data_IF_035140788438
#
_entry.id   IF_035140788438
#
_cell.length_a   1.000
_cell.length_b   1.000
_cell.length_c   1.000
_cell.angle_alpha   90.00
_cell.angle_beta   90.00
_cell.angle_gamma   90.00
#
_symmetry.space_group_name_H-M   'P 1'
#
loop_
_entity.id
_entity.type
_entity.pdbx_description
1 polymer ?
#
# COMPACT_ATOMS: atom_id res chain seq x y z
N UNK A 1 73.30 83.66 -18.95
CA UNK A 1 71.79 84.37 -19.67
C UNK A 1 71.72 84.01 -20.71
N UNK A 2 70.95 83.28 -21.10
CA UNK A 2 70.11 82.65 -22.68
C UNK A 2 69.78 83.84 -23.26
N UNK A 3 70.50 84.29 -23.98
CA UNK A 3 69.56 85.41 -24.96
C UNK A 3 68.31 84.70 -25.67
N UNK A 4 67.20 85.30 -25.35
CA UNK A 4 66.00 84.73 -26.20
C UNK A 4 66.31 84.77 -27.77
N UNK A 5 66.42 84.06 -28.38
CA UNK A 5 65.98 84.00 -29.98
C UNK A 5 64.63 83.74 -30.03
N UNK A 6 64.32 84.38 -31.72
CA UNK A 6 63.16 84.08 -31.92
C UNK A 6 63.35 82.72 -33.08
N UNK A 7 62.60 82.12 -32.82
CA UNK A 7 62.58 80.35 -33.52
C UNK A 7 61.85 80.48 -34.80
N UNK A 8 61.36 81.51 -35.47
CA UNK A 8 61.14 81.90 -36.98
C UNK A 8 62.07 82.54 -37.14
N UNK A 9 63.16 83.01 -37.27
CA UNK A 9 64.58 83.81 -37.50
C UNK A 9 65.31 82.75 -37.94
N UNK A 10 65.32 81.83 -36.33
CA UNK A 10 66.36 80.41 -36.97
C UNK A 10 65.90 79.63 -37.89
N UNK A 11 64.70 79.36 -38.36
CA UNK A 11 64.07 78.41 -39.49
C UNK A 11 64.37 79.49 -40.91
N UNK A 12 64.23 80.67 -40.61
CA UNK A 12 64.66 81.50 -42.00
C UNK A 12 66.08 81.43 -42.42
N UNK A 13 66.82 81.92 -41.60
CA UNK A 13 68.47 81.68 -41.85
C UNK A 13 68.66 80.45 -42.41
N UNK A 14 68.66 79.13 -41.80
CA UNK A 14 68.79 77.87 -41.81
C UNK A 14 68.47 77.68 -42.93
N UNK A 15 67.47 78.01 -43.63
CA UNK A 15 66.55 77.36 -44.94
C UNK A 15 67.16 78.54 -45.75
N UNK A 16 67.89 79.49 -46.16
CA UNK A 16 68.39 80.58 -46.18
C UNK A 16 70.01 79.42 -47.27
N UNK A 17 70.44 79.23 -45.43
CA UNK A 17 71.65 78.64 -45.89
C UNK A 17 71.72 77.23 -46.93
N UNK A 18 70.88 76.61 -46.54
CA UNK A 18 70.48 75.22 -47.62
C UNK A 18 70.32 75.49 -48.75
N UNK A 19 69.42 76.57 -48.84
CA UNK A 19 68.89 76.95 -50.77
C UNK A 19 70.50 77.24 -50.84
N UNK A 20 70.89 77.77 -50.80
CA UNK A 20 72.71 78.81 -50.34
C UNK A 20 73.61 77.19 -51.20
N UNK A 21 73.28 75.99 -50.65
CA UNK A 21 74.30 75.02 -50.68
C UNK A 21 75.28 75.27 -49.65
N UNK A 22 74.80 75.81 -48.61
CA UNK A 22 76.11 75.57 -47.47
C UNK A 22 75.44 74.45 -46.29
N UNK A 23 76.56 74.34 -45.79
CA UNK A 23 76.25 73.15 -44.56
C UNK A 23 75.83 74.31 -43.52
N UNK A 24 74.20 73.94 -43.01
CA UNK A 24 73.93 74.35 -42.20
C UNK A 24 74.29 73.55 -40.36
N UNK A 25 74.96 74.75 -39.82
CA UNK A 25 75.46 73.57 -38.49
C UNK A 25 75.04 75.52 -37.44
N UNK A 26 75.34 74.92 -36.42
CA UNK A 26 74.78 75.76 -34.92
C UNK A 26 75.91 77.22 -34.93
N UNK A 27 76.67 77.12 -35.44
CA UNK A 27 77.72 77.88 -35.44
C UNK A 27 77.68 78.64 -36.39
N UNK A 28 77.42 78.68 -37.63
CA UNK A 28 77.08 79.20 -39.03
C UNK A 28 75.50 80.01 -38.37
N UNK A 29 75.06 79.91 -37.89
CA UNK A 29 73.66 80.15 -37.25
C UNK A 29 73.68 81.68 -36.24
N UNK A 30 74.35 81.18 -35.80
CA UNK A 30 74.56 82.00 -34.11
C UNK A 30 75.51 82.61 -34.70
N UNK A 31 76.29 82.98 -35.30
CA UNK A 31 77.27 84.12 -36.52
C UNK A 31 76.36 84.81 -36.93
N UNK A 32 75.38 84.15 -37.59
CA UNK A 32 74.69 85.47 -38.62
C UNK A 32 73.61 85.58 -38.08
N UNK A 33 73.62 85.36 -36.41
CA UNK A 33 72.58 86.32 -35.68
C UNK A 33 72.92 86.83 -34.64
N UNK A 34 74.61 86.97 -34.67
CA UNK A 34 75.32 87.72 -33.76
C UNK A 34 74.94 87.14 -32.56
N UNK A 35 74.74 85.71 -32.08
CA UNK A 35 74.18 85.44 -30.81
C UNK A 35 75.40 84.35 -30.44
N UNK A 36 76.03 84.17 -29.46
CA UNK A 36 76.76 82.84 -28.51
C UNK A 36 75.91 81.45 -29.12
N UNK A 37 76.86 80.39 -29.32
CA UNK A 37 76.36 79.23 -29.71
C UNK A 37 75.98 78.17 -28.18
N UNK A 38 74.39 78.46 -28.32
CA UNK A 38 73.95 77.80 -26.93
C UNK A 38 73.00 76.81 -27.50
N UNK A 39 72.65 75.65 -26.56
CA UNK A 39 72.11 74.44 -26.44
C UNK A 39 70.70 74.50 -27.01
N UNK A 40 70.28 75.67 -26.42
CA UNK A 40 69.05 76.01 -26.81
C UNK A 40 68.59 76.16 -28.58
N UNK A 41 69.81 76.79 -28.57
CA UNK A 41 69.58 76.99 -30.78
C UNK A 41 70.40 75.61 -31.19
N UNK A 42 70.66 74.96 -30.69
CA UNK A 42 70.73 73.29 -31.36
C UNK A 42 69.82 72.43 -31.22
N UNK A 43 68.82 72.82 -30.36
CA UNK A 43 67.51 72.28 -29.77
C UNK A 43 66.46 72.39 -31.17
N UNK A 44 66.58 74.05 -31.33
CA UNK A 44 65.31 74.56 -31.92
C UNK A 44 66.15 74.24 -33.75
N UNK A 45 67.53 73.73 -34.50
CA UNK A 45 67.82 73.81 -35.62
C UNK A 45 67.55 72.41 -35.80
N UNK A 46 67.78 71.46 -34.62
CA UNK A 46 67.49 70.07 -34.47
C UNK A 46 65.64 69.80 -34.97
N UNK A 47 64.90 70.33 -34.62
CA UNK A 47 63.74 70.94 -35.04
C UNK A 47 63.22 71.33 -36.38
N UNK A 48 64.15 72.42 -36.37
CA UNK A 48 63.83 72.18 -38.23
C UNK A 48 64.36 71.61 -38.68
N UNK A 49 65.21 70.91 -38.68
CA UNK A 49 65.47 69.48 -39.63
C UNK A 49 64.55 68.84 -39.38
N UNK A 50 63.81 68.19 -38.53
CA UNK A 50 62.96 67.11 -38.52
C UNK A 50 61.63 67.91 -39.00
N UNK A 51 61.62 69.21 -39.26
CA UNK A 51 60.25 69.71 -40.00
C UNK A 51 60.91 69.87 -41.24
N UNK A 52 61.67 69.87 -41.77
CA UNK A 52 62.26 70.19 -43.26
C UNK A 52 62.13 68.51 -43.76
N UNK A 53 62.80 67.54 -42.94
CA UNK A 53 62.56 65.90 -42.95
C UNK A 53 61.28 66.04 -43.51
N UNK A 54 60.33 65.76 -42.65
CA UNK A 54 58.94 66.14 -42.95
C UNK A 54 58.00 66.25 -44.42
N UNK A 55 59.15 67.23 -45.36
CA UNK A 55 58.57 67.95 -46.18
C UNK A 55 58.93 67.38 -47.32
N UNK A 56 60.35 66.25 -47.32
CA UNK A 56 60.83 65.89 -48.40
C UNK A 56 59.89 64.69 -49.08
N UNK A 57 59.39 64.41 -50.11
CA UNK A 57 58.39 63.45 -50.28
C UNK A 57 58.84 62.28 -50.38
N UNK A 58 60.25 61.87 -50.76
CA UNK A 58 61.14 60.61 -51.12
C UNK A 58 61.21 59.64 -49.71
N UNK A 59 60.68 60.55 -48.66
CA UNK A 59 60.93 59.58 -47.34
C UNK A 59 59.35 59.29 -46.66
N UNK A 60 58.73 59.42 -47.26
CA UNK A 60 57.31 58.94 -46.52
C UNK A 60 57.03 57.89 -47.33
N UNK A 61 57.48 57.37 -48.37
CA UNK A 61 56.77 55.85 -49.29
C UNK A 61 57.77 54.49 -48.08
N UNK A 62 58.62 55.02 -47.69
CA UNK A 62 59.47 53.88 -46.36
C UNK A 62 59.07 53.48 -45.19
N UNK A 63 57.86 54.43 -44.94
CA UNK A 63 57.23 54.09 -43.93
C UNK A 63 55.36 53.60 -43.85
N UNK A 64 55.42 52.69 -44.32
CA UNK A 64 54.30 51.65 -44.29
C UNK A 64 54.22 50.80 -44.70
N UNK A 65 54.40 49.57 -44.01
CA UNK A 65 53.75 48.03 -44.10
C UNK A 65 55.05 47.26 -44.59
N UNK A 66 55.29 45.95 -43.87
CA UNK A 66 56.12 45.18 -44.42
C UNK A 66 55.37 44.00 -45.51
N UNK A 67 55.59 44.90 -46.68
CA UNK A 67 55.83 43.88 -47.90
C UNK A 67 57.01 44.51 -49.18
N UNK A 68 58.17 43.39 -48.17
CA UNK A 68 59.34 44.05 -49.06
C UNK A 68 58.58 42.70 -50.55
N UNK A 69 58.66 43.30 -52.21
CA UNK A 69 58.34 42.56 -53.09
C UNK A 69 59.39 41.64 -52.92
N UNK A 70 59.14 40.52 -52.84
CA UNK A 70 60.51 39.42 -53.23
C UNK A 70 61.08 39.23 -54.30
N UNK A 71 61.77 40.34 -55.07
CA UNK A 71 62.29 40.52 -56.16
C UNK A 71 63.01 39.41 -56.04
N UNK A 72 63.28 38.31 -56.66
CA UNK A 72 63.91 36.93 -57.03
C UNK A 72 65.09 37.71 -56.89
N UNK A 73 66.25 36.49 -56.38
CA UNK A 73 67.80 36.84 -56.48
C UNK A 73 68.20 37.18 -57.77
N UNK A 74 67.24 36.42 -58.67
CA UNK A 74 67.79 36.63 -60.08
C UNK A 74 67.72 38.03 -60.44
N UNK A 75 67.05 38.73 -59.98
CA UNK A 75 66.16 39.95 -60.72
C UNK A 75 67.31 40.97 -59.95
N UNK A 76 67.97 40.83 -58.61
CA UNK A 76 69.40 41.56 -58.11
C UNK A 76 70.55 40.97 -58.62
N UNK A 77 70.76 40.24 -58.86
CA UNK A 77 72.22 39.41 -59.40
C UNK A 77 72.20 40.07 -61.40
N UNK A 78 70.45 39.84 -61.89
CA UNK A 78 71.17 40.15 -63.35
C UNK A 78 71.32 42.37 -63.03
N UNK A 79 70.44 42.53 -62.67
CA UNK A 79 70.69 44.41 -62.76
C UNK A 79 72.59 44.82 -61.88
N UNK A 80 72.82 43.93 -60.94
CA UNK A 80 74.18 43.98 -60.75
C UNK A 80 75.06 43.23 -61.81
N UNK A 81 75.16 42.56 -62.77
CA UNK A 81 75.91 41.95 -63.61
C UNK A 81 75.57 43.34 -65.09
N UNK A 82 74.66 43.74 -64.97
CA UNK A 82 74.47 44.91 -65.85
C UNK A 82 74.89 46.02 -65.91
N UNK A 83 75.54 46.28 -64.03
CA UNK A 83 76.15 46.87 -63.47
C UNK A 83 77.76 47.43 -63.28
N UNK A 84 78.13 46.08 -63.14
CA UNK A 84 79.47 45.63 -63.77
C UNK A 84 79.67 45.22 -65.05
N UNK A 85 79.13 45.15 -66.32
CA UNK A 85 79.31 44.78 -67.53
C UNK A 85 79.70 46.41 -67.66
N UNK A 86 79.13 47.62 -67.31
CA UNK A 86 78.66 48.81 -67.84
C UNK A 86 79.94 50.00 -66.81
N UNK A 87 80.42 49.17 -66.59
CA UNK A 87 82.00 49.28 -65.68
C UNK A 87 83.28 49.18 -66.11
N UNK A 88 83.34 47.71 -66.74
CA UNK A 88 84.22 47.19 -67.50
C UNK A 88 83.99 47.95 -68.91
N UNK A 89 83.00 47.74 -69.48
CA UNK A 89 82.49 48.75 -70.69
C UNK A 89 83.65 50.15 -70.77
N UNK A 90 83.03 50.93 -69.88
CA UNK A 90 83.20 52.23 -69.56
C UNK A 90 84.83 52.54 -69.16
N UNK A 91 85.39 51.65 -68.67
CA UNK A 91 87.25 51.52 -68.24
C UNK A 91 87.38 50.86 -69.88
N UNK A 92 87.44 50.22 -70.66
CA UNK A 92 87.34 49.98 -71.87
C UNK A 92 87.56 50.97 -72.56
N UNK A 93 86.66 51.90 -72.84
CA UNK A 93 87.01 52.94 -73.97
C UNK A 93 87.37 54.05 -73.20
N UNK A 94 88.38 54.48 -71.66
CA UNK A 94 89.35 55.13 -71.04
C UNK A 94 90.77 54.42 -72.03
N UNK A 95 90.57 53.23 -72.02
CA UNK A 95 91.74 52.44 -72.07
C UNK A 95 92.05 52.85 -73.17
N UNK A 96 90.86 52.47 -74.54
CA UNK A 96 91.15 52.85 -75.93
C UNK A 96 91.47 54.49 -76.08
N UNK A 97 90.94 55.48 -75.12
CA UNK A 97 91.12 56.80 -75.73
C UNK A 97 92.42 57.21 -75.25
N UNK A 98 93.20 56.17 -73.72
CA UNK A 98 94.36 56.25 -74.01
C UNK A 98 95.44 56.12 -74.52
N UNK A 99 95.13 54.66 -75.22
CA UNK A 99 95.76 53.74 -76.21
C UNK A 99 96.29 54.59 -77.91
N UNK A 100 94.91 55.64 -77.96
CA UNK A 100 95.52 56.33 -79.28
C UNK A 100 96.44 57.47 -79.36
N UNK A 101 96.83 57.54 -78.08
CA UNK A 101 97.79 59.23 -77.94
C UNK A 101 99.20 58.67 -78.45
N UNK A 102 99.94 57.59 -78.09
CA UNK A 102 101.51 57.22 -78.38
C UNK A 102 101.46 56.77 -79.68
N UNK A 103 101.90 57.93 -80.77
CA UNK A 103 103.09 57.70 -81.77
C UNK A 103 103.58 56.40 -81.99
N UNK A 104 103.56 55.29 -82.58
CA UNK A 104 104.72 54.19 -82.61
C UNK A 104 104.49 53.74 -84.07
N UNK A 105 104.57 54.70 -85.63
CA UNK A 105 104.92 54.29 -86.46
C UNK A 105 106.76 54.41 -86.71
N UNK A 106 106.96 52.75 -88.16
CA UNK A 106 107.85 52.68 -88.25
C UNK A 106 108.85 51.55 -87.89
N UNK A 107 108.13 50.38 -87.53
CA UNK A 107 108.33 49.01 -87.37
C UNK A 107 107.52 48.19 -87.57
N UNK A 108 106.88 48.12 -88.99
CA UNK A 108 105.73 47.77 -88.91
C UNK A 108 105.01 46.02 -90.30
N UNK A 109 106.49 45.61 -89.66
CA UNK A 109 106.13 44.69 -91.16
C UNK A 109 106.74 43.65 -90.58
N UNK A 110 107.94 43.07 -89.89
CA UNK A 110 107.95 42.13 -89.00
C UNK A 110 107.13 42.03 -87.93
N UNK A 111 107.51 43.03 -87.14
CA UNK A 111 106.49 43.13 -85.67
C UNK A 111 104.98 43.04 -85.97
N UNK A 112 104.54 43.53 -87.06
CA UNK A 112 103.11 43.23 -87.35
C UNK A 112 103.01 41.84 -87.81
N UNK A 113 103.46 40.79 -88.78
CA UNK A 113 102.85 39.87 -88.34
C UNK A 113 103.00 38.73 -87.61
N UNK A 114 104.65 38.87 -86.46
CA UNK A 114 104.51 38.56 -85.29
C UNK A 114 103.46 38.94 -84.17
N UNK A 115 103.11 40.16 -84.31
CA UNK A 115 101.46 40.41 -83.21
C UNK A 115 100.61 40.41 -83.65
N UNK A 116 100.46 40.24 -85.09
CA UNK A 116 99.25 39.50 -85.80
C UNK A 116 99.38 37.91 -85.32
N UNK A 117 99.80 37.40 -85.47
CA UNK A 117 100.09 36.13 -84.70
C UNK A 117 100.10 35.83 -83.64
N UNK A 118 100.22 36.46 -82.37
CA UNK A 118 99.78 36.61 -81.25
C UNK A 118 98.54 37.03 -80.90
N UNK A 119 98.08 38.15 -81.80
CA UNK A 119 96.50 38.30 -81.64
C UNK A 119 95.88 37.32 -82.24
N UNK A 120 96.75 36.71 -83.28
CA UNK A 120 95.69 35.67 -83.63
C UNK A 120 95.29 34.51 -82.57
N UNK A 121 96.78 34.02 -82.36
CA UNK A 121 96.58 33.15 -81.16
C UNK A 121 96.17 33.50 -79.87
N UNK A 122 95.88 34.70 -79.23
CA UNK A 122 95.19 35.04 -78.43
C UNK A 122 93.73 35.27 -78.59
N UNK A 123 93.05 34.87 -79.70
CA UNK A 123 91.93 35.49 -79.96
C UNK A 123 91.55 33.94 -80.20
N UNK A 124 92.08 32.80 -81.17
CA UNK A 124 91.89 31.35 -80.72
C UNK A 124 91.55 31.21 -79.57
N UNK A 125 93.01 31.17 -78.50
CA UNK A 125 92.89 31.15 -76.80
C UNK A 125 91.55 31.69 -76.60
N UNK A 126 91.44 32.65 -76.58
CA UNK A 126 89.77 33.09 -75.92
C UNK A 126 88.85 32.63 -76.85
N UNK A 127 88.41 32.23 -78.04
CA UNK A 127 87.75 31.01 -78.33
C UNK A 127 87.53 29.96 -77.92
N UNK A 128 88.37 29.52 -77.82
CA UNK A 128 88.88 27.94 -76.82
C UNK A 128 88.24 27.98 -75.74
N UNK A 129 88.67 28.95 -75.03
CA UNK A 129 88.13 29.28 -73.39
C UNK A 129 86.53 29.25 -73.27
N UNK A 130 86.10 30.02 -74.29
CA UNK A 130 84.92 30.27 -74.68
C UNK A 130 84.16 28.99 -74.75
N UNK A 131 84.96 28.52 -76.02
CA UNK A 131 84.05 26.62 -76.37
C UNK A 131 83.87 26.17 -75.21
N UNK A 132 85.20 25.81 -74.36
CA UNK A 132 85.43 25.32 -73.31
C UNK A 132 84.14 25.47 -72.01
N UNK A 133 84.07 26.83 -72.03
CA UNK A 133 82.80 27.21 -70.99
C UNK A 133 81.56 26.93 -71.33
N UNK A 134 80.93 26.87 -72.67
CA UNK A 134 80.08 26.77 -73.15
C UNK A 134 79.91 24.85 -73.50
N UNK A 135 80.88 24.15 -73.65
CA UNK A 135 80.85 22.42 -73.29
C UNK A 135 80.53 21.81 -71.92
N UNK A 136 81.17 23.04 -71.15
CA UNK A 136 80.71 22.85 -69.52
C UNK A 136 79.53 23.24 -69.69
N UNK A 137 78.87 24.26 -69.79
CA UNK A 137 77.31 24.85 -69.34
C UNK A 137 76.45 23.93 -70.12
N UNK A 138 76.80 22.98 -71.32
CA UNK A 138 76.19 22.44 -71.89
C UNK A 138 75.79 20.81 -71.00
N UNK A 139 77.01 20.51 -70.62
CA UNK A 139 77.06 19.08 -69.85
C UNK A 139 76.39 19.79 -68.73
N UNK A 140 76.09 20.54 -68.22
CA UNK A 140 75.67 20.87 -66.56
C UNK A 140 74.06 21.00 -67.16
N UNK A 141 73.46 21.77 -68.03
CA UNK A 141 72.05 21.51 -68.72
C UNK A 141 71.52 20.04 -68.78
N UNK A 142 72.52 19.67 -69.87
CA UNK A 142 71.97 17.83 -69.60
C UNK A 142 71.98 17.60 -67.99
N UNK A 143 72.52 17.56 -67.55
CA UNK A 143 72.69 16.53 -66.39
C UNK A 143 71.50 17.47 -65.67
N UNK A 144 70.97 18.68 -65.59
CA UNK A 144 70.24 18.98 -64.95
C UNK A 144 68.68 18.50 -65.74
N UNK A 145 68.94 18.62 -67.21
CA UNK A 145 67.68 18.17 -67.63
C UNK A 145 67.27 16.59 -67.42
N UNK A 146 68.25 15.54 -67.27
CA UNK A 146 68.00 14.49 -66.94
C UNK A 146 67.41 14.02 -65.37
N UNK A 147 68.10 15.17 -64.34
CA UNK A 147 67.18 15.19 -63.07
C UNK A 147 66.07 15.66 -63.42
N UNK A 148 65.41 16.60 -63.78
CA UNK A 148 64.07 16.94 -64.19
C UNK A 148 63.20 15.69 -64.37
N UNK A 149 63.71 15.10 -66.12
CA UNK A 149 62.77 14.10 -66.29
C UNK A 149 63.00 12.99 -65.16
N UNK A 150 63.60 12.51 -64.46
CA UNK A 150 63.98 11.36 -62.80
C UNK A 150 62.77 12.08 -61.99
N UNK A 151 62.66 13.73 -61.70
CA UNK A 151 61.35 14.04 -60.93
C UNK A 151 60.25 13.68 -61.69
N UNK A 152 60.41 14.45 -62.80
CA UNK A 152 58.64 14.06 -63.45
C UNK A 152 58.46 12.52 -63.73
N UNK A 153 59.25 11.80 -64.16
CA UNK A 153 59.27 10.37 -63.89
C UNK A 153 58.54 9.71 -62.28
N UNK A 154 59.21 10.12 -60.68
CA UNK A 154 58.90 10.11 -59.95
C UNK A 154 57.79 10.53 -59.65
N UNK A 155 57.25 11.77 -59.66
CA UNK A 155 55.99 12.54 -59.62
C UNK A 155 54.90 11.73 -60.20
N UNK A 156 55.02 11.41 -61.56
CA UNK A 156 54.23 10.83 -62.12
C UNK A 156 53.85 8.97 -61.73
N UNK A 157 54.98 8.15 -61.14
CA UNK A 157 54.60 7.60 -60.73
C UNK A 157 53.95 7.54 -58.94
N UNK A 158 54.05 8.84 -58.45
CA UNK A 158 53.36 9.05 -56.86
C UNK A 158 52.09 9.48 -56.99
N UNK A 159 51.51 10.20 -58.49
CA UNK A 159 50.20 10.46 -58.59
C UNK A 159 49.40 9.59 -58.67
N UNK A 160 50.07 8.50 -60.00
CA UNK A 160 49.54 7.06 -60.37
C UNK A 160 49.18 6.64 -58.89
N UNK A 161 50.29 6.24 -57.82
CA UNK A 161 49.93 5.85 -56.65
C UNK A 161 48.82 6.28 -56.19
N UNK A 162 48.88 7.65 -55.55
CA UNK A 162 47.76 8.28 -54.94
C UNK A 162 46.51 8.11 -55.50
N UNK A 163 46.15 8.39 -56.98
CA UNK A 163 44.80 8.14 -57.88
C UNK A 163 44.80 6.72 -57.11
N UNK A 164 45.23 6.08 -56.95
CA UNK A 164 44.98 4.57 -56.87
C UNK A 164 44.55 4.43 -55.43
N UNK A 165 45.31 4.87 -54.29
CA UNK A 165 44.89 4.73 -53.30
C UNK A 165 43.51 5.84 -53.02
N UNK A 166 43.26 6.97 -53.61
CA UNK A 166 42.17 7.25 -53.57
C UNK A 166 40.88 6.07 -54.03
N UNK A 167 41.33 5.68 -54.91
CA UNK A 167 40.28 5.06 -55.07
C UNK A 167 39.59 3.58 -54.55
N UNK A 168 40.94 3.08 -53.91
CA UNK A 168 40.67 2.55 -52.63
C UNK A 168 39.91 3.15 -51.55
N UNK A 169 40.41 4.02 -51.27
CA UNK A 169 39.12 4.91 -50.30
C UNK A 169 38.12 4.86 -50.62
N UNK A 170 37.73 5.36 -51.73
CA UNK A 170 36.08 5.26 -51.90
C UNK A 170 35.62 4.09 -51.93
N UNK A 171 36.23 3.06 -52.62
CA UNK A 171 35.82 2.01 -52.38
C UNK A 171 35.14 1.19 -51.29
N UNK A 172 36.20 1.64 -49.88
CA UNK A 172 36.35 1.71 -48.21
C UNK A 172 35.16 2.48 -47.84
N UNK A 173 35.02 3.56 -48.53
CA UNK A 173 33.83 4.56 -47.50
C UNK A 173 31.87 4.05 -48.28
N UNK A 174 32.54 3.28 -49.67
CA UNK A 174 31.09 3.42 -50.23
C UNK A 174 30.67 1.56 -49.47
N UNK A 175 31.50 1.37 -49.21
CA UNK A 175 31.68 -0.22 -48.31
C UNK A 175 31.00 0.05 -46.49
N UNK A 176 31.78 1.01 -45.87
CA UNK A 176 31.30 1.48 -44.88
C UNK A 176 30.01 2.30 -44.37
N UNK A 177 29.73 2.53 -45.82
CA UNK A 177 28.33 3.16 -45.66
C UNK A 177 27.23 1.86 -45.76
N UNK A 178 27.57 1.62 -47.03
CA UNK A 178 26.54 0.05 -46.94
C UNK A 178 26.39 -0.61 -45.69
N UNK A 179 27.59 -0.90 -44.94
CA UNK A 179 27.45 -1.54 -43.40
C UNK A 179 26.65 -0.96 -42.59
N UNK A 180 26.95 0.54 -42.73
CA UNK A 180 26.38 1.18 -42.04
C UNK A 180 24.57 1.30 -42.18
N UNK A 181 24.02 1.69 -43.13
CA UNK A 181 23.03 1.29 -43.72
C UNK A 181 22.13 -0.34 -43.18
N UNK A 182 22.70 -1.19 -43.43
CA UNK A 182 22.57 -2.53 -42.71
C UNK A 182 22.16 -2.61 -41.77
N UNK A 183 23.26 -1.74 -40.73
CA UNK A 183 23.18 -1.84 -39.18
C UNK A 183 21.64 -1.57 -39.05
N UNK A 184 21.60 -0.21 -39.21
CA UNK A 184 20.92 1.05 -38.92
C UNK A 184 19.28 0.24 -39.10
N UNK A 185 19.43 -0.57 -40.03
CA UNK A 185 18.10 -1.02 -40.51
C UNK A 185 17.86 -2.23 -40.07
N UNK A 186 18.48 -3.06 -39.62
CA UNK A 186 18.56 -4.06 -38.62
C UNK A 186 18.28 -3.78 -37.08
N UNK A 187 18.98 -2.52 -37.11
CA UNK A 187 18.60 -1.98 -35.35
C UNK A 187 16.98 -1.60 -35.52
N UNK A 188 16.88 -0.91 -36.26
CA UNK A 188 15.53 -0.92 -36.74
C UNK A 188 14.34 -1.57 -36.55
N UNK A 189 14.46 -2.44 -36.99
CA UNK A 189 13.98 -3.79 -37.20
C UNK A 189 13.90 -4.79 -36.05
N UNK A 190 14.39 -5.10 -35.23
CA UNK A 190 14.90 -5.51 -34.14
C UNK A 190 14.11 -4.67 -33.05
N UNK A 191 14.32 -3.12 -32.91
CA UNK A 191 13.25 -2.24 -32.64
C UNK A 191 12.09 -2.28 -32.28
N UNK A 192 11.48 -2.64 -33.86
CA UNK A 192 10.14 -2.81 -33.95
C UNK A 192 9.57 -4.18 -33.48
N UNK A 193 10.51 -5.46 -33.61
CA UNK A 193 10.26 -6.49 -32.78
C UNK A 193 10.20 -6.45 -31.79
N UNK A 194 10.71 -5.85 -30.91
CA UNK A 194 10.74 -5.58 -29.11
C UNK A 194 9.40 -4.89 -28.93
N UNK A 195 9.23 -3.78 -29.49
CA UNK A 195 8.14 -3.21 -29.05
C UNK A 195 6.71 -4.23 -29.72
N UNK A 196 6.71 -5.05 -30.57
CA UNK A 196 5.72 -5.80 -30.28
C UNK A 196 5.36 -6.89 -29.45
N UNK A 197 6.65 -7.29 -29.27
CA UNK A 197 7.05 -8.37 -28.37
C UNK A 197 6.15 -7.95 -26.86
N UNK A 198 6.63 -6.96 -26.04
CA UNK A 198 6.51 -6.13 -24.97
C UNK A 198 4.58 -5.66 -25.41
N UNK A 199 4.11 -4.96 -26.50
CA UNK A 199 2.91 -5.01 -26.77
C UNK A 199 1.84 -7.03 -26.65
N UNK A 200 2.58 -7.58 -27.00
CA UNK A 200 2.27 -8.86 -26.99
C UNK A 200 1.50 -9.33 -25.46
N UNK A 201 2.76 -9.04 -24.98
CA UNK A 201 3.20 -9.58 -23.45
C UNK A 201 2.41 -8.77 -22.33
N UNK A 202 2.36 -7.23 -22.34
CA UNK A 202 0.64 -6.56 -21.82
C UNK A 202 -0.01 -6.97 -21.99
N UNK A 203 -0.89 -7.45 -23.56
CA UNK A 203 -2.15 -7.96 -23.38
C UNK A 203 -2.51 -9.52 -23.22
N UNK A 204 -1.27 -9.94 -23.34
CA UNK A 204 -1.39 -11.57 -22.54
C UNK A 204 -1.70 -11.28 -21.05
N UNK A 205 -0.54 -10.42 -20.47
CA UNK A 205 -0.97 -10.11 -18.83
C UNK A 205 -2.23 -9.60 -18.30
N UNK A 206 -2.92 -8.66 -19.02
CA UNK A 206 -4.15 -8.03 -19.22
C UNK A 206 -5.17 -9.17 -19.34
N UNK A 207 -4.84 -9.75 -20.37
CA UNK A 207 -6.24 -11.48 -20.38
C UNK A 207 -5.85 -12.07 -18.89
N UNK A 208 -4.91 -12.32 -18.36
CA UNK A 208 -4.50 -13.17 -17.52
C UNK A 208 -5.04 -12.56 -15.92
N UNK A 209 -5.07 -11.07 -15.99
CA UNK A 209 -5.52 -10.28 -15.02
C UNK A 209 -7.06 -10.52 -14.99
N UNK A 210 -7.55 -10.24 -16.36
CA UNK A 210 -9.22 -9.84 -16.15
C UNK A 210 -9.76 -11.58 -16.02
N UNK A 211 -9.15 -12.73 -16.39
CA UNK A 211 -9.26 -13.77 -16.16
C UNK A 211 -9.38 -14.14 -14.61
N UNK A 212 -8.30 -13.90 -13.79
CA UNK A 212 -7.76 -13.95 -12.47
C UNK A 212 -9.52 -13.17 -11.74
N UNK A 213 -9.52 -11.67 -12.15
CA UNK A 213 -10.48 -10.51 -11.29
C UNK A 213 -11.86 -11.56 -12.04
N UNK A 214 -12.12 -12.31 -12.84
CA UNK A 214 -13.57 -12.59 -13.26
C UNK A 214 -13.78 -13.77 -12.20
N UNK A 215 -12.39 -14.52 -11.70
CA UNK A 215 -12.59 -16.03 -10.84
C UNK A 215 -12.72 -15.20 -9.47
N UNK A 216 -11.95 -14.35 -8.98
CA UNK A 216 -12.34 -13.43 -7.99
C UNK A 216 -13.82 -13.15 -7.79
N UNK A 217 -14.25 -12.67 -8.62
CA UNK A 217 -15.13 -11.61 -8.71
C UNK A 217 -16.57 -13.13 -8.17
N UNK A 218 -16.21 -14.23 -8.77
CA UNK A 218 -17.01 -15.03 -8.93
C UNK A 218 -16.83 -16.19 -7.35
N UNK A 219 -15.60 -16.38 -6.88
CA UNK A 219 -15.64 -16.89 -6.04
C UNK A 219 -16.24 -15.92 -4.73
N UNK A 220 -15.94 -14.84 -5.04
CA UNK A 220 -16.74 -13.94 -3.90
C UNK A 220 -18.10 -13.71 -3.44
N UNK A 221 -19.12 -14.22 -4.90
CA UNK A 221 -20.28 -14.52 -4.83
C UNK A 221 -20.92 -15.54 -4.43
N UNK A 222 -19.64 -16.55 -4.12
CA UNK A 222 -20.05 -17.53 -3.91
C UNK A 222 -20.11 -17.54 -2.18
N UNK A 223 -18.97 -17.17 -1.80
CA UNK A 223 -18.67 -16.90 -0.59
C UNK A 223 -19.87 -16.08 0.06
N UNK A 224 -20.24 -15.37 -0.48
CA UNK A 224 -21.68 -14.37 0.06
C UNK A 224 -23.22 -15.70 0.18
N UNK A 225 -23.34 -16.38 -0.96
CA UNK A 225 -24.32 -17.31 -1.09
C UNK A 225 -23.95 -18.13 0.19
N UNK A 226 -22.46 -18.45 0.08
CA UNK A 226 -22.54 -19.35 1.33
C UNK A 226 -22.75 -18.80 2.62
N UNK A 227 -22.28 -17.46 3.10
CA UNK A 227 -23.03 -16.48 4.07
C UNK A 227 -24.39 -16.48 4.24
N UNK A 228 -25.11 -16.31 3.40
CA UNK A 228 -26.54 -16.15 3.22
C UNK A 228 -27.26 -17.20 3.56
N UNK A 229 -26.24 -18.70 3.15
CA UNK A 229 -27.31 -19.59 3.64
C UNK A 229 -26.93 -20.43 5.12
N UNK A 230 -25.64 -20.06 5.40
CA UNK A 230 -25.02 -20.30 7.02
C UNK A 230 -26.17 -19.78 7.47
N UNK A 231 -26.20 -18.08 7.19
CA UNK A 231 -27.06 -17.19 8.50
C UNK A 231 -28.80 -18.13 8.32
N UNK A 232 -29.25 -18.39 7.09
CA UNK A 232 -30.35 -18.71 7.27
C UNK A 232 -30.45 -20.41 8.44
N UNK A 233 -29.55 -21.09 7.76
CA UNK A 233 -29.32 -22.12 8.86
C UNK A 233 -29.51 -21.56 9.95
N UNK A 234 -28.29 -21.24 10.34
CA UNK A 234 -27.96 -20.50 12.09
C UNK A 234 -29.40 -20.46 12.13
N UNK A 235 -30.48 -19.26 11.69
CA UNK A 235 -31.50 -18.43 12.64
C UNK A 235 -32.21 -19.74 11.63
N UNK A 236 -32.95 -20.50 11.41
CA UNK A 236 -33.83 -21.68 11.67
C UNK A 236 -33.29 -22.82 12.85
N UNK A 237 -32.45 -23.14 12.90
CA UNK A 237 -31.36 -23.74 14.08
C UNK A 237 -31.78 -22.74 15.66
N UNK A 238 -31.45 -21.63 15.51
CA UNK A 238 -31.81 -20.50 16.77
C UNK A 238 -33.40 -21.31 17.11
N UNK A 239 -34.12 -20.38 15.89
CA UNK A 239 -35.80 -21.28 16.31
C UNK A 239 -35.72 -22.35 16.49
N UNK A 240 -35.62 -23.74 16.20
CA UNK A 240 -35.92 -24.69 17.03
C UNK A 240 -35.38 -24.74 18.24
N UNK A 241 -34.18 -23.88 18.57
CA UNK A 241 -34.01 -24.32 19.25
C UNK A 241 -34.62 -23.08 20.90
N UNK A 242 -35.09 -22.53 20.52
CA UNK A 242 -36.30 -21.43 21.17
C UNK A 242 -37.50 -22.41 21.77
N UNK A 243 -38.22 -22.99 20.25
CA UNK A 243 -39.00 -23.86 20.53
C UNK A 243 -39.17 -25.17 21.45
N UNK A 244 -37.38 -25.70 21.41
CA UNK A 244 -37.23 -26.91 22.70
C UNK A 244 -37.61 -26.33 24.01
N UNK A 245 -36.98 -25.05 23.89
CA UNK A 245 -36.64 -24.67 25.36
C UNK A 245 -37.94 -24.15 25.81
N UNK A 246 -39.20 -23.53 24.68
CA UNK A 246 -40.49 -23.79 25.61
C UNK A 246 -41.12 -24.47 25.70
N UNK A 247 -40.70 -26.00 25.13
CA UNK A 247 -41.22 -27.40 24.96
C UNK A 247 -41.00 -27.68 26.39
N UNK A 248 -39.86 -27.79 26.61
CA UNK A 248 -39.40 -28.36 27.94
C UNK A 248 -39.63 -27.65 28.99
N UNK A 249 -39.98 -26.11 29.23
CA UNK A 249 -40.32 -25.15 30.17
C UNK A 249 -41.94 -25.25 30.49
N UNK A 250 -42.66 -25.98 29.19
CA UNK A 250 -44.51 -26.18 29.38
C UNK A 250 -44.09 -27.83 30.09
N UNK A 251 -43.27 -28.31 29.83
CA UNK A 251 -43.09 -30.24 30.52
C UNK A 251 -43.09 -30.00 32.08
N UNK A 252 -42.11 -29.41 32.26
CA UNK A 252 -41.49 -28.54 33.64
C UNK A 252 -42.72 -28.39 34.87
N UNK A 253 -43.32 -27.09 33.58
CA UNK A 253 -44.40 -26.75 34.83
C UNK A 253 -45.08 -27.90 35.12
N UNK A 254 -46.25 -28.30 33.87
CA UNK A 254 -46.75 -29.72 33.87
C UNK A 254 -46.35 -31.27 35.16
N UNK A 255 -45.79 -31.48 34.77
CA UNK A 255 -44.66 -32.45 35.63
C UNK A 255 -44.82 -31.77 36.97
N UNK A 256 -44.14 -30.55 37.90
CA UNK A 256 -44.36 -29.64 38.47
C UNK A 256 -46.13 -29.89 39.55
N UNK A 257 -47.16 -29.67 38.46
CA UNK A 257 -48.41 -29.66 38.66
C UNK A 257 -48.29 -31.08 39.18
N UNK A 258 -48.49 -32.18 38.35
CA UNK A 258 -48.59 -33.37 38.35
C UNK A 258 -48.06 -33.98 40.17
N UNK A 259 -46.86 -33.35 40.83
CA UNK A 259 -46.51 -33.88 41.65
C UNK A 259 -47.00 -33.21 42.30
N UNK A 260 -47.48 -31.37 42.35
CA UNK A 260 -48.18 -31.36 43.68
C UNK A 260 -49.96 -32.06 43.74
N UNK A 261 -50.00 -32.61 42.57
CA UNK A 261 -51.36 -33.90 42.18
C UNK A 261 -51.30 -34.41 43.12
N UNK A 262 -49.69 -35.17 43.22
CA UNK A 262 -49.81 -36.95 43.52
C UNK A 262 -49.59 -36.62 45.26
N UNK A 263 -48.83 -35.44 45.47
CA UNK A 263 -48.57 -35.01 46.97
C UNK A 263 -50.02 -34.98 48.30
N UNK A 264 -51.16 -34.09 47.55
CA UNK A 264 -52.31 -34.03 47.68
C UNK A 264 -53.17 -34.93 47.86
N UNK A 265 -53.42 -36.42 46.74
CA UNK A 265 -53.91 -37.66 46.29
C UNK A 265 -53.11 -38.09 48.08
N UNK A 266 -51.69 -38.41 48.58
CA UNK A 266 -51.28 -39.19 49.22
C UNK A 266 -51.45 -38.76 50.67
N UNK A 267 -51.73 -37.47 50.92
CA UNK A 267 -52.43 -36.72 52.10
C UNK A 267 -54.03 -36.82 52.19
N UNK A 268 -54.24 -37.20 51.15
CA UNK A 268 -55.92 -37.45 51.39
C UNK A 268 -55.78 -38.92 51.71
N UNK A 269 -55.42 -39.81 50.88
CA UNK A 269 -55.14 -41.32 51.71
C UNK A 269 -54.73 -41.64 52.95
N UNK A 270 -53.81 -40.86 53.42
CA UNK A 270 -53.74 -40.79 54.80
C UNK A 270 -54.50 -40.10 55.32
N UNK A 271 -55.90 -38.95 55.55
CA UNK A 271 -56.53 -38.97 55.72
C UNK A 271 -57.36 -39.80 55.77
N UNK A 272 -57.93 -40.31 55.17
CA UNK A 272 -59.25 -41.78 54.82
C UNK A 272 -58.59 -42.86 55.48
N UNK A 273 -57.14 -43.47 55.60
CA UNK A 273 -56.62 -44.17 56.28
C UNK A 273 -56.92 -43.60 57.85
N UNK A 274 -56.19 -42.92 58.30
CA UNK A 274 -56.71 -42.45 59.79
C UNK A 274 -57.93 -42.12 59.86
N UNK A 275 -59.27 -42.08 59.25
CA UNK A 275 -60.50 -42.14 59.19
C UNK A 275 -61.00 -43.77 59.78
N UNK A 276 -60.80 -44.32 58.52
CA UNK A 276 -61.21 -45.83 58.46
C UNK A 276 -60.82 -46.14 60.13
N UNK A 277 -59.29 -45.94 60.08
CA UNK A 277 -58.83 -46.47 61.64
C UNK A 277 -59.69 -46.12 62.96
N UNK A 278 -60.16 -44.69 62.95
CA UNK A 278 -61.22 -43.92 63.93
C UNK A 278 -62.21 -45.14 63.59
N UNK A 279 -63.03 -44.50 62.55
CA UNK A 279 -64.18 -45.51 62.46
C UNK A 279 -64.28 -46.57 62.80
N UNK A 280 -63.49 -47.66 62.68
CA UNK A 280 -63.06 -49.14 63.37
C UNK A 280 -63.08 -49.24 64.48
N UNK A 281 -62.49 -48.70 65.33
CA UNK A 281 -62.43 -47.87 66.81
C UNK A 281 -63.55 -47.67 67.08
N UNK A 282 -64.28 -46.69 66.89
CA UNK A 282 -65.86 -46.26 67.05
C UNK A 282 -66.85 -47.51 67.01
N UNK A 283 -66.72 -48.46 65.69
CA UNK A 283 -67.93 -49.46 65.45
C UNK A 283 -67.63 -50.47 66.74
N UNK A 284 -66.37 -50.51 67.26
CA UNK A 284 -65.84 -51.57 67.54
C UNK A 284 -66.11 -51.41 69.43
N UNK A 285 -66.15 -49.91 69.41
CA UNK A 285 -66.25 -49.28 70.83
C UNK A 285 -67.78 -49.19 71.01
N UNK A 286 -69.19 -49.35 69.84
CA UNK A 286 -70.25 -49.07 69.75
C UNK A 286 -70.74 -50.79 69.95
N UNK A 287 -70.27 -51.41 69.08
CA UNK A 287 -70.57 -53.31 69.09
C UNK A 287 -70.44 -53.53 70.99
N UNK A 288 -69.15 -53.18 71.13
CA UNK A 288 -69.13 -53.66 72.72
C UNK A 288 -70.30 -52.75 73.78
N UNK A 289 -70.69 -51.68 73.25
CA UNK A 289 -71.39 -51.21 74.34
C UNK A 289 -72.64 -51.51 74.06
N UNK A 290 -73.32 -51.79 72.30
CA UNK A 290 -74.04 -52.25 72.28
C UNK A 290 -74.61 -54.45 73.07
N UNK A 291 -73.39 -55.22 73.11
CA UNK A 291 -73.37 -55.97 73.70
C UNK A 291 -73.26 -55.62 75.37
N UNK A 292 -72.70 -54.84 75.97
CA UNK A 292 -72.91 -54.48 77.22
C UNK A 292 -74.47 -54.47 77.59
N UNK A 293 -75.10 -53.53 76.80
CA UNK A 293 -76.38 -53.19 77.42
C UNK A 293 -77.32 -54.22 76.35
N UNK A 294 -77.03 -54.76 75.56
CA UNK A 294 -78.02 -56.26 75.24
C UNK A 294 -78.29 -57.56 76.52
N UNK A 295 -76.67 -57.50 76.94
CA UNK A 295 -76.46 -58.25 78.52
C UNK A 295 -77.05 -57.52 79.63
N UNK A 296 -77.50 -55.90 79.80
CA UNK A 296 -77.91 -55.87 81.03
C UNK A 296 -79.60 -56.39 80.71
N UNK A 297 -80.33 -56.34 79.05
CA UNK A 297 -81.16 -55.96 78.92
C UNK A 297 -82.08 -57.75 79.49
N UNK A 298 -81.09 -58.48 78.71
CA UNK A 298 -81.49 -59.89 79.17
C UNK A 298 -81.58 -59.94 80.44
N UNK A 299 -80.08 -59.48 81.46
CA UNK A 299 -80.93 -60.17 82.59
C UNK A 299 -82.30 -58.79 83.07
N UNK A 300 -82.48 -58.11 82.38
CA UNK A 300 -83.67 -57.51 82.85
C UNK A 300 -85.10 -58.61 82.63
N UNK A 301 -84.68 -58.81 81.65
CA UNK A 301 -85.73 -59.90 80.43
C UNK A 301 -85.90 -61.03 81.50
N UNK A 302 -84.73 -61.35 81.95
CA UNK A 302 -84.84 -63.28 83.29
C UNK A 302 -85.51 -62.44 84.59
N UNK A 303 -85.33 -61.33 85.16
CA UNK A 303 -85.82 -60.16 86.14
C UNK A 303 -86.96 -60.67 86.08
N UNK A 304 -87.61 -59.95 84.81
CA UNK A 304 -89.06 -59.67 84.47
C UNK A 304 -90.08 -61.21 84.68
N UNK A 305 -89.07 -62.25 83.77
CA UNK A 305 -90.09 -63.39 83.51
C UNK A 305 -89.75 -64.18 85.05
N UNK A 306 -88.96 -63.68 85.70
CA UNK A 306 -89.24 -64.44 87.36
C UNK A 306 -90.19 -63.86 88.22
N UNK A 307 -90.35 -62.03 87.97
CA UNK A 307 -91.28 -61.46 88.90
C UNK A 307 -92.72 -62.00 88.25
N UNK A 308 -93.12 -61.98 86.87
CA UNK A 308 -93.87 -62.96 86.38
C UNK A 308 -94.47 -63.72 86.85
N UNK A 309 -93.50 -64.88 87.07
CA UNK A 309 -93.28 -66.27 87.69
C UNK A 309 -94.12 -65.88 88.94
N UNK A 310 -93.58 -65.14 89.84
CA UNK A 310 -94.07 -64.81 91.26
C UNK A 310 -95.27 -64.20 91.16
N UNK A 311 -95.67 -63.35 90.57
CA UNK A 311 -97.44 -62.77 90.44
C UNK A 311 -98.05 -63.68 90.28
N UNK A 312 -97.62 -64.53 88.82
CA UNK A 312 -98.60 -66.02 89.02
C UNK A 312 -98.93 -66.62 90.13
N UNK A 313 -97.65 -67.02 90.77
CA UNK A 313 -97.79 -68.11 91.82
C UNK A 313 -98.68 -67.66 93.02
N UNK A 314 -98.35 -66.31 93.00
CA UNK A 314 -98.85 -65.50 94.10
C UNK A 314 -100.74 -65.29 93.86
N UNK A 315 -101.15 -64.97 92.26
CA UNK A 315 -102.30 -64.94 91.96
C UNK A 315 -102.85 -66.07 92.07
N UNK A 316 -102.41 -67.38 91.88
CA UNK A 316 -102.73 -68.60 92.36
C UNK A 316 -102.56 -68.91 93.79
N UNK A 317 -102.14 -68.77 94.15
CA UNK A 317 -102.19 -68.45 96.16
C UNK A 317 -103.62 -67.59 96.34
N UNK A 318 -103.82 -66.74 96.18
CA UNK A 318 -104.88 -65.85 96.11
C UNK A 318 -106.14 -66.25 95.46
N UNK A 319 -105.94 -67.07 95.27
CA UNK A 319 -106.98 -67.60 94.04
C UNK A 319 -107.21 -69.03 95.08
N UNK A 320 -106.09 -69.95 95.24
CA UNK A 320 -106.65 -70.93 96.65
C UNK A 320 -106.98 -70.21 97.94
N UNK A 321 -106.83 -69.76 98.16
CA UNK A 321 -107.36 -68.88 99.50
C UNK A 321 -108.20 -68.14 99.40
N UNK A 322 -109.12 -67.54 98.49
CA UNK A 322 -110.26 -67.15 98.12
C UNK A 322 -110.80 -68.31 97.68
N UNK A 323 -110.46 -69.56 97.55
CA UNK A 323 -111.37 -70.58 97.13
C UNK A 323 -111.74 -71.41 98.83
N UNK A 324 -110.61 -71.25 99.49
CA UNK A 324 -110.68 -71.97 100.48
C UNK A 324 -111.47 -70.81 101.46
N UNK A 325 -111.51 -69.36 101.48
CA UNK A 325 -112.46 -68.83 102.38
C UNK A 325 -114.23 -68.34 102.04
N UNK A 326 -113.81 -68.91 100.58
CA UNK A 326 -115.20 -69.32 100.22
C UNK A 326 -115.90 -70.38 100.42
N UNK A 327 -115.08 -71.79 100.57
CA UNK A 327 -115.61 -72.95 101.33
C UNK A 327 -115.71 -73.04 102.44
N UNK A 328 -115.02 -72.19 103.07
CA UNK A 328 -115.11 -72.00 104.90
C UNK A 328 -116.24 -71.37 105.26
N UNK A 329 -116.54 -70.12 104.60
CA UNK A 329 -117.74 -69.22 104.93
C UNK A 329 -118.99 -70.15 104.06
N UNK A 330 -118.76 -71.08 103.16
CA UNK A 330 -120.12 -71.98 103.18
C UNK A 330 -120.58 -73.38 103.87
N UNK A 331 -119.22 -73.23 104.66
CA UNK A 331 -119.57 -74.47 105.81
C UNK A 331 -119.75 -73.86 106.95
N UNK A 332 -119.52 -72.51 107.00
CA UNK A 332 -120.35 -72.02 108.57
C UNK A 332 -121.87 -71.55 107.68
N UNK A 333 -122.36 -71.19 106.64
CA UNK A 333 -123.40 -70.81 106.41
C UNK A 333 -124.44 -72.07 106.83
N UNK A 334 -123.51 -73.89 106.34
CA UNK A 334 -124.79 -74.53 106.44
C UNK A 334 -124.49 -75.06 108.27
N UNK A 335 -123.08 -74.97 108.79
CA UNK A 335 -123.68 -75.15 109.90
C UNK A 335 -124.61 -74.27 110.78
N UNK A 336 -124.90 -73.22 110.33
CA UNK A 336 -125.75 -72.01 110.75
C UNK A 336 -127.59 -72.81 110.82
N UNK A 337 -127.34 -72.97 109.66
CA UNK A 337 -128.76 -73.72 109.24
C UNK A 337 -129.11 -74.52 109.93
N UNK A 338 -128.24 -75.43 109.97
CA UNK A 338 -128.55 -76.75 111.36
C UNK A 338 -128.87 -75.94 112.36
N UNK A 339 -127.61 -75.29 113.17
CA UNK A 339 -128.15 -74.50 114.24
C UNK A 339 -129.91 -73.88 114.12
N UNK A 340 -130.06 -73.29 112.96
CA UNK A 340 -131.23 -73.10 113.13
C UNK A 340 -132.96 -74.04 112.63
N UNK A 341 -131.87 -75.37 112.54
CA UNK A 341 -133.50 -76.16 112.46
C UNK A 341 -133.53 -76.35 113.75
N UNK A 342 -132.00 -76.70 114.21
CA UNK A 342 -132.20 -77.37 116.29
C UNK A 342 -133.64 -76.55 116.29
N UNK A 343 -133.03 -75.23 116.12
CA UNK A 343 -133.60 -73.82 117.03
C UNK A 343 -135.08 -74.16 116.54
N UNK A 344 -135.72 -74.45 115.51
CA UNK A 344 -137.01 -74.56 115.30
C UNK A 344 -137.46 -76.08 116.05
N UNK A 345 -136.65 -76.59 115.71
CA UNK A 345 -137.46 -78.33 116.75
C UNK A 345 -137.64 -77.83 118.13
N UNK A 346 -136.80 -77.34 118.90
CA UNK A 346 -136.95 -77.00 120.22
C UNK A 346 -137.79 -75.89 120.56
N UNK A 347 -138.29 -75.15 119.67
CA UNK A 347 -139.04 -74.17 119.93
C UNK A 347 -140.70 -75.25 119.80
N UNK A 348 -140.56 -75.94 118.86
CA UNK A 348 -141.89 -76.86 118.52
C UNK A 348 -142.09 -77.58 119.76
N UNK A 349 -141.19 -78.16 120.43
CA UNK A 349 -141.22 -78.93 121.77
C UNK A 349 -141.41 -78.14 122.97
N UNK A 350 -140.64 -76.97 122.60
CA UNK A 350 -141.66 -75.84 124.12
C UNK A 350 -143.11 -75.11 123.50
N UNK A 351 -143.28 -74.90 122.69
CA UNK A 351 -144.99 -75.37 122.49
C UNK A 351 -145.81 -76.51 122.51
N UNK A 352 -145.75 -77.48 122.62
CA UNK A 352 -145.76 -79.06 122.62
C UNK A 352 -146.05 -78.96 124.50
N UNK A 353 -144.79 -78.23 125.00
CA UNK A 353 -144.67 -78.76 126.29
C UNK A 353 -145.80 -77.66 127.29
N UNK A 354 -146.35 -76.56 126.42
CA UNK A 354 -146.96 -75.19 127.61
C UNK A 354 -148.55 -75.75 126.55
N UNK A 355 -148.69 -76.86 125.31
CA UNK A 355 -150.07 -77.27 125.15
C UNK A 355 -150.17 -78.42 126.03
N UNK A 356 -149.48 -79.26 126.94
CA UNK A 356 -150.05 -80.11 128.08
C UNK A 356 -149.81 -79.34 128.83
N UNK A 357 -149.08 -78.56 129.58
CA UNK A 357 -149.59 -77.91 131.09
C UNK A 357 -150.88 -76.69 130.63
N UNK A 358 -151.13 -76.27 130.06
CA UNK A 358 -151.98 -75.95 129.88
C UNK A 358 -153.46 -76.92 130.07
N UNK A 359 -153.52 -77.92 129.12
CA UNK A 359 -154.63 -78.88 129.20
C UNK A 359 -154.48 -79.62 130.34
N UNK A 360 -153.10 -79.53 131.45
CA UNK A 360 -153.21 -80.06 132.99
C UNK A 360 -153.61 -79.05 133.62
N UNK A 361 -153.55 -77.75 133.61
CA UNK A 361 -154.48 -76.80 133.87
C UNK A 361 -155.50 -76.45 134.10
N UNK A 362 -156.52 -76.66 132.98
CA UNK A 362 -157.70 -76.73 133.30
C UNK A 362 -158.26 -78.15 133.48
N UNK A 363 -157.90 -79.33 133.81
CA UNK A 363 -157.55 -80.23 134.07
C UNK A 363 -158.06 -80.13 135.98
N UNK A 364 -156.97 -79.53 136.52
CA UNK A 364 -157.14 -78.99 138.06
C UNK A 364 -157.81 -78.38 138.11
N UNK A 365 -158.16 -77.49 137.25
CA UNK A 365 -159.75 -76.32 137.52
C UNK A 365 -160.71 -76.92 138.07
N UNK A 366 -160.97 -78.05 136.74
CA UNK A 366 -162.35 -78.61 137.04
C UNK A 366 -162.27 -79.88 137.99
N UNK A 367 -161.05 -80.49 138.53
CA UNK A 367 -161.11 -80.91 139.84
C UNK A 367 -162.03 -79.86 140.90
N UNK A 368 -161.04 -79.41 141.60
CA UNK A 368 -160.96 -78.15 142.36
C UNK A 368 -162.85 -77.84 142.45
N UNK A 369 -163.82 -78.07 141.34
CA UNK A 369 -164.86 -77.21 141.69
C UNK A 369 -166.15 -78.40 142.08
N UNK A 370 -165.60 -79.38 142.49
CA UNK A 370 -166.52 -80.30 142.99
C UNK A 370 -166.32 -80.52 144.69
N UNK A 371 -165.66 -79.60 145.22
CA UNK A 371 -165.90 -79.85 146.39
C UNK A 371 -165.89 -78.09 146.80
#
# INVERSE_FOLDING_TARGET
>A
MEIPFDASVVHQHASRLLLEGNKVTVTQIADAMQIEPSDGLQAELERWWLEVEGQVPFRKSLRSDYHRPEVPETVYQSVQMIWDNALKDARLELELAARNTVDTSTNDQGLSSDDELYLSRTQIEALEDSNQRMRNQMMDRDTSVKNLEAERAMLRSNLQSTESNVGDLERLLAQARGDAEQAASSRDEAKKQLDQRMKEEILRHQEGMNKAESKLSYYRHQLDKLRDEWGKKEGALNARLQDMQAQVARNDVTNDTQIRQIRSQDEELKRFRGEITNQSRNVSASNTQILATNNRLKRLEDELQLREAEIKESKKRGLLDKADSTRRETELRNLMKDKDTELNLSLAKVSELQRIMIAREEEIRRLTAKL
#
